data_IF_486315942287
#
_entry.id   IF_486315942287
#
_cell.length_a   1.000
_cell.length_b   1.000
_cell.length_c   1.000
_cell.angle_alpha   90.00
_cell.angle_beta   90.00
_cell.angle_gamma   90.00
#
_symmetry.space_group_name_H-M   'P 1'
#
loop_
_entity.id
_entity.type
_entity.pdbx_description
1 polymer ?
#
# COMPACT_ATOMS: atom_id res chain seq x y z
N UNK A 1 -7.85 6.46 -22.72
CA UNK A 1 -6.95 5.55 -21.98
C UNK A 1 -7.56 5.80 -20.16
N UNK A 2 -6.86 5.04 -19.70
CA UNK A 2 -7.13 5.15 -18.08
C UNK A 2 -5.62 6.42 -17.84
N UNK A 3 -6.42 7.25 -16.91
CA UNK A 3 -5.81 8.15 -16.19
C UNK A 3 -5.25 7.99 -15.58
N UNK A 4 -4.52 7.54 -14.76
CA UNK A 4 -3.72 7.08 -13.37
C UNK A 4 -2.20 6.52 -13.38
N UNK A 5 -2.06 6.47 -12.12
CA UNK A 5 -0.83 5.48 -11.94
C UNK A 5 -1.10 4.21 -12.10
N UNK A 6 0.19 3.60 -13.14
CA UNK A 6 0.12 2.37 -13.21
C UNK A 6 0.38 1.21 -11.65
N UNK A 7 1.21 0.41 -11.82
CA UNK A 7 1.93 -0.60 -10.56
C UNK A 7 3.56 0.19 -10.63
N UNK A 8 3.28 -0.26 -9.20
CA UNK A 8 4.71 0.35 -8.45
C UNK A 8 5.52 -0.48 -9.03
N UNK A 9 6.69 0.23 -9.95
CA UNK A 9 8.06 -0.69 -10.52
C UNK A 9 9.02 -0.57 -9.30
N UNK A 10 9.08 0.32 -8.29
CA UNK A 10 9.96 0.23 -7.33
C UNK A 10 9.36 0.77 -5.65
N UNK A 11 10.09 0.39 -5.09
CA UNK A 11 9.45 0.33 -3.44
C UNK A 11 10.52 0.34 -2.58
N UNK A 12 10.69 1.46 -1.01
CA UNK A 12 11.64 0.96 -0.94
C UNK A 12 11.68 2.49 0.40
N UNK A 13 12.28 1.97 1.29
CA UNK A 13 12.44 3.15 2.80
C UNK A 13 14.07 3.56 2.84
N UNK A 14 13.87 4.81 3.73
CA UNK A 14 15.21 5.10 3.81
C UNK A 14 16.03 4.46 4.63
N UNK A 15 17.18 4.43 4.85
CA UNK A 15 18.03 3.44 5.99
C UNK A 15 17.36 3.72 7.40
N UNK A 16 16.84 4.86 7.26
CA UNK A 16 16.84 5.84 8.92
C UNK A 16 15.20 5.02 9.00
N UNK A 17 14.66 4.95 8.11
CA UNK A 17 13.19 4.51 8.47
C UNK A 17 12.23 5.77 8.44
N UNK A 18 12.81 6.97 8.37
CA UNK A 18 11.89 7.93 8.09
C UNK A 18 11.03 8.29 7.13
N UNK A 19 11.16 7.94 5.71
CA UNK A 19 10.35 7.76 4.43
C UNK A 19 10.41 6.93 3.67
N UNK A 20 9.28 6.33 3.20
CA UNK A 20 8.91 5.75 2.35
C UNK A 20 8.69 6.00 0.36
N UNK A 21 9.92 5.47 0.15
CA UNK A 21 9.58 5.60 -1.67
C UNK A 21 8.52 4.71 -2.71
N UNK A 22 7.70 5.07 -3.17
CA UNK A 22 7.25 4.43 -4.51
C UNK A 22 7.22 4.94 -6.12
N UNK A 23 7.40 4.02 -6.66
CA UNK A 23 7.68 4.94 -8.31
C UNK A 23 6.88 4.05 -8.93
N UNK A 24 6.20 4.97 -9.88
CA UNK A 24 5.23 4.11 -11.23
C UNK A 24 5.20 5.15 -12.15
N UNK A 25 5.40 4.57 -13.53
CA UNK A 25 4.95 5.00 -14.36
C UNK A 25 3.40 5.63 -14.79
N UNK A 26 3.24 6.62 -15.67
CA UNK A 26 1.89 7.00 -15.70
C UNK A 26 1.25 6.92 -17.47
N UNK A 27 0.27 6.88 -17.87
CA UNK A 27 -0.22 6.52 -18.97
C UNK A 27 0.76 7.63 -19.76
N UNK A 28 0.85 8.99 -19.97
CA UNK A 28 1.46 9.94 -20.72
C UNK A 28 2.88 10.11 -20.38
N UNK A 29 3.83 8.72 -20.13
CA UNK A 29 5.03 8.74 -19.83
C UNK A 29 5.89 9.38 -19.04
N UNK A 30 5.38 9.82 -18.24
CA UNK A 30 5.78 10.38 -17.07
C UNK A 30 6.09 9.29 -15.92
N UNK A 31 7.22 9.35 -15.45
CA UNK A 31 7.70 8.66 -14.32
C UNK A 31 7.85 9.09 -13.38
N UNK A 32 6.87 9.06 -12.64
CA UNK A 32 6.60 9.96 -10.73
C UNK A 32 7.68 8.62 -9.69
N UNK A 33 7.95 9.32 -8.90
CA UNK A 33 8.53 8.57 -7.63
C UNK A 33 8.18 9.49 -6.05
N UNK A 34 7.62 9.10 -5.46
CA UNK A 34 6.70 9.58 -4.24
C UNK A 34 7.40 9.41 -3.21
N UNK A 35 7.91 10.12 -2.17
CA UNK A 35 8.61 9.84 -1.16
C UNK A 35 7.76 10.54 -0.16
N UNK A 36 7.19 9.70 0.75
CA UNK A 36 6.33 10.32 1.98
C UNK A 36 6.55 9.90 3.12
N UNK A 37 7.12 11.08 4.20
CA UNK A 37 7.50 11.03 5.52
C UNK A 37 6.98 10.05 6.26
N UNK A 38 7.25 10.27 7.62
CA UNK A 38 6.56 9.39 8.59
C UNK A 38 5.79 10.60 9.36
N UNK A 39 6.15 11.88 9.17
CA UNK A 39 5.04 12.87 9.70
C UNK A 39 3.95 13.28 8.46
N UNK A 40 3.88 12.54 7.88
CA UNK A 40 3.06 12.60 6.31
C UNK A 40 3.19 13.66 5.10
N UNK A 41 4.07 14.26 5.46
CA UNK A 41 4.31 15.26 4.05
C UNK A 41 5.36 14.08 2.88
N UNK A 42 4.85 14.67 1.99
CA UNK A 42 4.97 13.94 0.89
C UNK A 42 6.07 15.14 -0.29
N UNK A 43 6.76 14.55 -1.14
CA UNK A 43 7.73 14.59 -2.42
C UNK A 43 7.80 13.98 -3.77
N UNK A 44 7.69 14.91 -4.36
CA UNK A 44 7.40 14.09 -5.89
C UNK A 44 8.12 14.57 -6.95
N UNK A 45 9.07 13.66 -7.38
CA UNK A 45 10.00 13.86 -8.57
C UNK A 45 9.77 13.05 -9.53
N UNK A 46 9.67 13.77 -10.67
CA UNK A 46 9.52 13.18 -11.62
C UNK A 46 10.71 12.76 -13.37
N UNK A 47 10.15 11.90 -13.77
CA UNK A 47 11.29 12.07 -15.08
C UNK A 47 10.37 11.44 -16.41
N UNK A 48 11.06 11.97 -17.70
CA UNK A 48 10.38 11.38 -18.72
C UNK A 48 9.51 12.67 -19.72
N UNK A 49 8.88 12.02 -20.88
CA UNK A 49 8.73 13.37 -21.68
C UNK A 49 7.36 13.26 -21.52
N UNK A 50 6.32 13.01 -20.17
CA UNK A 50 5.25 13.61 -20.53
C UNK A 50 5.13 14.03 -19.10
N UNK A 51 6.13 14.23 -18.46
CA UNK A 51 6.28 14.70 -16.99
C UNK A 51 6.61 16.36 -16.96
N UNK A 52 5.63 17.04 -16.56
CA UNK A 52 5.90 19.06 -16.98
C UNK A 52 6.67 19.44 -16.38
N UNK A 53 7.67 18.98 -14.96
CA UNK A 53 8.94 19.61 -14.74
C UNK A 53 9.89 18.31 -14.64
N UNK A 54 9.56 17.43 -15.36
CA UNK A 54 10.66 16.26 -15.19
C UNK A 54 12.36 15.89 -15.21
N UNK A 55 13.00 15.72 -14.49
CA UNK A 55 14.32 15.82 -14.13
C UNK A 55 14.88 14.62 -15.28
N UNK A 56 16.08 14.01 -15.69
CA UNK A 56 16.88 13.48 -16.31
C UNK A 56 16.52 12.10 -15.69
N UNK A 57 16.66 11.18 -16.63
CA UNK A 57 16.32 9.84 -15.68
C UNK A 57 17.09 9.06 -14.74
N UNK A 58 18.67 9.69 -15.17
CA UNK A 58 19.82 9.29 -14.53
C UNK A 58 19.96 10.53 -13.26
N UNK A 59 19.33 11.59 -13.24
CA UNK A 59 19.49 12.21 -12.04
C UNK A 59 18.45 11.74 -11.12
N UNK A 60 17.30 11.36 -11.67
CA UNK A 60 16.29 10.61 -10.67
C UNK A 60 17.04 9.68 -9.61
N UNK A 61 17.72 8.65 -10.84
CA UNK A 61 18.15 7.36 -9.92
C UNK A 61 18.97 7.76 -9.17
N UNK A 62 20.13 8.72 -9.25
CA UNK A 62 21.05 9.01 -8.48
C UNK A 62 20.56 9.66 -7.50
N UNK A 63 19.18 10.71 -7.11
CA UNK A 63 18.47 11.17 -5.98
C UNK A 63 18.02 9.84 -5.26
N UNK A 64 17.26 8.52 -6.18
CA UNK A 64 16.88 7.43 -5.31
C UNK A 64 17.97 6.49 -4.73
N UNK A 65 18.84 6.43 -5.73
CA UNK A 65 20.09 5.85 -4.68
C UNK A 65 20.66 6.41 -3.91
N UNK A 66 20.82 8.03 -3.74
CA UNK A 66 21.21 8.58 -2.41
C UNK A 66 20.47 8.52 -1.24
N UNK A 67 19.04 8.50 -1.18
CA UNK A 67 18.18 8.13 -0.31
C UNK A 67 17.86 6.54 0.19
N UNK A 68 19.06 5.82 -0.32
CA UNK A 68 19.18 4.35 -0.23
C UNK A 68 17.90 3.01 0.05
N UNK A 69 16.98 3.44 -0.85
CA UNK A 69 15.76 2.29 -0.46
C UNK A 69 16.40 1.11 -0.62
N UNK A 70 17.13 0.34 0.21
CA UNK A 70 17.34 -0.79 0.32
C UNK A 70 16.99 -1.60 1.33
N UNK A 71 17.03 -2.86 1.45
CA UNK A 71 16.74 -4.25 2.24
C UNK A 71 17.48 -3.77 3.84
N UNK A 72 17.27 -2.67 4.26
CA UNK A 72 17.79 -2.64 5.57
C UNK A 72 17.77 -3.94 6.72
N UNK A 73 18.77 -4.39 7.37
CA UNK A 73 18.13 -5.55 8.39
C UNK A 73 17.02 -5.07 8.91
N UNK A 74 15.78 -5.47 8.49
CA UNK A 74 14.65 -5.30 9.58
C UNK A 74 14.73 -6.06 10.46
N UNK A 75 14.69 -5.70 11.75
CA UNK A 75 14.09 -6.07 12.89
C UNK A 75 12.77 -6.31 13.19
N UNK A 76 12.01 -7.65 12.83
CA UNK A 76 10.83 -7.00 13.01
C UNK A 76 10.35 -8.03 14.50
N UNK A 77 10.02 -7.13 15.63
CA UNK A 77 10.44 -8.28 16.51
C UNK A 77 9.42 -9.17 17.01
N UNK A 78 8.02 -9.08 16.25
CA UNK A 78 7.47 -10.46 16.16
C UNK A 78 7.46 -11.36 15.29
N UNK A 79 8.04 -11.02 14.15
CA UNK A 79 7.99 -11.97 12.86
C UNK A 79 8.44 -13.57 13.13
N UNK A 80 8.81 -14.04 14.51
CA UNK A 80 8.73 -15.15 14.87
C UNK A 80 7.60 -15.94 15.39
N UNK A 81 6.47 -15.04 15.41
CA UNK A 81 5.54 -15.21 16.31
C UNK A 81 4.35 -15.41 14.99
N UNK A 82 4.25 -14.01 14.41
CA UNK A 82 2.97 -13.66 13.63
C UNK A 82 3.26 -13.93 12.51
N UNK A 83 2.29 -14.04 11.43
CA UNK A 83 1.78 -14.06 9.93
C UNK A 83 0.63 -13.28 9.42
N UNK A 84 1.45 -12.40 8.89
CA UNK A 84 1.00 -11.22 7.85
C UNK A 84 -0.10 -12.35 7.25
N UNK A 85 -1.40 -11.78 7.14
CA UNK A 85 -2.44 -12.20 5.97
C UNK A 85 -3.06 -11.62 5.20
N UNK A 86 -2.95 -11.58 3.37
CA UNK A 86 -3.35 -10.75 2.75
C UNK A 86 -4.86 -11.53 1.69
N UNK A 87 -5.84 -11.17 2.09
CA UNK A 87 -7.16 -11.82 1.55
C UNK A 87 -7.42 -10.55 0.69
N UNK A 88 -8.44 -11.03 -0.62
CA UNK A 88 -9.56 -10.33 -1.68
C UNK A 88 -10.89 -10.85 -0.90
N UNK A 89 -11.68 -10.83 -0.15
CA UNK A 89 -12.58 -11.36 0.17
C UNK A 89 -13.73 -10.48 -0.48
N UNK A 90 -15.19 -11.05 -0.86
CA UNK A 90 -16.69 -10.50 -1.09
C UNK A 90 -17.10 -10.42 0.23
N UNK A 91 -17.35 -9.86 1.27
CA UNK A 91 -17.80 -9.28 2.64
C UNK A 91 -18.73 -8.75 2.16
N UNK A 92 -19.30 -7.61 1.25
CA UNK A 92 -20.32 -7.03 1.84
C UNK A 92 -20.95 -6.37 -0.05
N UNK A 93 -22.50 -6.41 0.22
CA UNK A 93 -22.60 -6.05 -1.09
C UNK A 93 -22.79 -4.55 -1.64
N UNK A 94 -22.56 -4.22 -2.77
CA UNK A 94 -22.74 -2.42 -3.14
C UNK A 94 -24.43 -2.32 -3.27
N UNK A 95 -24.94 -1.10 -3.23
CA UNK A 95 -26.36 -0.63 -3.10
C UNK A 95 -26.97 -1.18 -4.45
N UNK A 96 -26.33 -2.23 -4.91
CA UNK A 96 -27.04 -3.02 -6.27
C UNK A 96 -27.45 -4.62 -5.82
N UNK A 97 -26.85 -4.76 -4.81
CA UNK A 97 -26.75 -6.03 -4.18
C UNK A 97 -25.73 -7.21 -5.01
N UNK A 98 -24.82 -6.76 -5.57
CA UNK A 98 -23.91 -7.08 -6.18
C UNK A 98 -22.31 -7.56 -5.27
N UNK A 99 -21.72 -8.91 -5.05
CA UNK A 99 -20.77 -8.85 -4.16
C UNK A 99 -19.20 -7.46 -4.53
N UNK A 100 -19.19 -7.26 -3.32
CA UNK A 100 -17.73 -5.85 -3.38
C UNK A 100 -16.60 -6.94 -2.92
N UNK A 101 -15.55 -6.93 -3.57
CA UNK A 101 -14.58 -7.31 -3.17
C UNK A 101 -13.59 -6.39 -2.50
N UNK A 102 -13.20 -6.34 -1.52
CA UNK A 102 -12.62 -6.11 -0.40
C UNK A 102 -10.96 -6.39 -0.29
N UNK A 103 -9.72 -5.45 -0.37
CA UNK A 103 -8.60 -6.05 0.41
C UNK A 103 -8.71 -5.94 1.54
N UNK A 104 -8.59 -7.21 2.48
CA UNK A 104 -8.12 -7.04 3.65
C UNK A 104 -6.90 -7.33 4.10
N UNK A 105 -5.68 -7.21 5.21
CA UNK A 105 -4.56 -7.10 5.49
C UNK A 105 -4.99 -7.40 7.37
N UNK A 106 -4.44 -8.59 7.55
CA UNK A 106 -4.87 -8.99 8.82
C UNK A 106 -3.66 -9.88 9.30
N UNK A 107 -3.53 -10.06 11.15
CA UNK A 107 -2.65 -10.83 11.43
C UNK A 107 -3.26 -12.05 12.51
N UNK A 108 -2.34 -12.79 12.12
CA UNK A 108 -2.67 -14.46 13.31
C UNK A 108 -1.39 -14.55 13.47
N UNK A 109 -1.50 -15.53 14.88
CA UNK A 109 -0.43 -16.53 15.17
C UNK A 109 0.37 -17.37 14.11
N UNK A 110 1.40 -17.78 14.31
CA UNK A 110 1.93 -18.61 13.43
C UNK A 110 1.90 -19.69 14.19
N UNK A 111 1.61 -20.13 15.05
CA UNK A 111 0.84 -21.59 14.91
C UNK A 111 -0.59 -21.70 14.74
N UNK A 112 -1.26 -21.27 14.24
CA UNK A 112 -2.52 -20.91 13.60
C UNK A 112 -3.53 -20.14 14.28
N UNK A 113 -4.69 -20.02 13.86
CA UNK A 113 -5.86 -19.10 14.19
C UNK A 113 -6.17 -18.71 13.23
N UNK A 114 -7.73 -18.12 13.14
CA UNK A 114 -8.41 -17.04 12.19
C UNK A 114 -7.35 -15.39 12.29
N UNK A 115 -7.43 -14.87 11.65
CA UNK A 115 -6.74 -13.77 10.86
C UNK A 115 -7.24 -12.74 11.77
N UNK A 116 -7.04 -11.47 12.41
CA UNK A 116 -8.01 -10.79 12.62
C UNK A 116 -7.24 -9.47 11.88
N UNK A 117 -8.92 -8.90 11.03
CA UNK A 117 -8.29 -7.68 10.33
C UNK A 117 -7.80 -6.47 10.37
N UNK A 118 -6.78 -5.60 10.47
CA UNK A 118 -6.45 -4.61 10.58
C UNK A 118 -6.68 -3.75 9.87
N UNK A 119 -6.47 -3.69 8.68
CA UNK A 119 -7.35 -2.61 7.25
C UNK A 119 -8.17 -3.77 6.31
N UNK A 120 -8.89 -3.00 6.24
CA UNK A 120 -9.77 -3.03 5.21
C UNK A 120 -10.06 -2.01 3.87
N UNK A 121 -9.27 -2.41 2.43
CA UNK A 121 -9.85 -1.60 1.62
C UNK A 121 -10.99 -1.57 1.07
N UNK A 122 -11.98 -0.88 1.07
CA UNK A 122 -12.73 -0.73 0.05
C UNK A 122 -12.65 0.06 -1.49
N UNK A 123 -12.41 -1.09 -2.55
CA UNK A 123 -12.46 -0.21 -3.70
C UNK A 123 -13.48 0.46 -3.97
N UNK A 124 -14.74 0.34 -3.25
CA UNK A 124 -15.62 1.68 -3.73
C UNK A 124 -15.36 2.72 -3.06
N UNK A 125 -15.72 4.26 -4.09
CA UNK A 125 -16.02 5.12 -3.81
C UNK A 125 -17.13 6.19 -3.75
N UNK A 126 -17.91 7.04 -2.84
CA UNK A 126 -18.92 7.73 -3.19
C UNK A 126 -19.79 6.95 -1.71
N UNK A 127 -21.18 7.56 -2.32
CA UNK A 127 -22.02 7.44 -1.06
C UNK A 127 -23.31 7.15 -1.65
N UNK A 128 -24.26 6.06 -1.86
CA UNK A 128 -25.72 5.40 -2.17
C UNK A 128 -25.25 5.07 -3.95
N UNK A 129 -26.23 6.02 -4.68
CA UNK A 129 -26.36 5.30 -6.09
C UNK A 129 -25.35 6.12 -6.94
N UNK A 130 -24.52 6.79 -6.72
CA UNK A 130 -22.94 7.09 -6.97
C UNK A 130 -21.88 5.93 -6.48
N UNK A 131 -22.25 5.11 -6.01
CA UNK A 131 -21.16 4.22 -5.16
C UNK A 131 -20.37 4.00 -6.43
N UNK A 132 -19.20 4.05 -6.90
CA UNK A 132 -18.17 3.71 -7.67
C UNK A 132 -16.92 2.81 -7.33
N UNK A 133 -17.40 1.24 -7.34
CA UNK A 133 -16.15 0.66 -7.19
C UNK A 133 -15.40 0.06 -7.72
N UNK A 134 -14.36 -0.13 -7.52
CA UNK A 134 -13.06 -0.10 -7.93
C UNK A 134 -13.30 -1.95 -8.92
N UNK A 135 -12.86 -2.43 -9.60
CA UNK A 135 -13.07 -3.68 -10.39
C UNK A 135 -12.13 -4.48 -9.71
N UNK A 136 -11.05 -4.03 -9.24
CA UNK A 136 -9.92 -4.92 -8.23
C UNK A 136 -9.42 -3.97 -8.00
N UNK A 137 -8.36 -4.39 -6.36
CA UNK A 137 -7.40 -3.87 -5.60
C UNK A 137 -6.78 -5.04 -5.23
N UNK A 138 -5.63 -4.62 -4.87
CA UNK A 138 -4.43 -5.34 -4.67
C UNK A 138 -3.08 -4.55 -3.62
N UNK A 139 -2.52 -5.88 -3.10
CA UNK A 139 -1.46 -5.21 -2.78
C UNK A 139 0.28 -5.09 -3.80
N UNK A 140 0.53 -3.74 -4.17
CA UNK A 140 1.67 -3.44 -4.96
C UNK A 140 2.92 -4.03 -4.39
N UNK A 141 2.88 -3.28 -2.91
CA UNK A 141 3.92 -3.68 -2.45
C UNK A 141 3.70 -4.03 -0.57
N UNK A 142 4.27 -4.54 0.29
CA UNK A 142 4.17 -4.77 1.64
C UNK A 142 5.28 -4.89 2.37
N UNK A 143 5.85 -3.73 3.12
CA UNK A 143 7.04 -3.66 3.46
C UNK A 143 7.15 -3.28 4.86
N UNK A 144 8.05 -3.90 5.67
CA UNK A 144 8.53 -3.41 7.00
C UNK A 144 9.56 -2.32 7.24
N UNK A 145 9.21 -1.12 7.57
CA UNK A 145 10.29 -0.41 8.53
C UNK A 145 11.88 -0.83 8.29
N UNK A 146 13.08 -0.39 8.56
CA UNK A 146 13.97 -0.59 9.03
C UNK A 146 13.73 -1.07 10.39
N UNK A 147 13.16 0.10 11.34
CA UNK A 147 12.96 0.04 12.60
C UNK A 147 11.92 -0.79 13.13
N UNK A 148 11.23 -1.88 12.24
CA UNK A 148 10.43 -3.00 12.62
C UNK A 148 9.14 -2.49 13.18
N UNK A 149 9.01 -1.29 13.26
CA UNK A 149 8.15 -0.64 14.25
C UNK A 149 6.82 -0.57 13.26
N UNK A 150 6.88 -0.37 12.36
CA UNK A 150 5.79 -0.24 11.27
C UNK A 150 5.69 -1.05 9.51
N UNK A 151 4.67 -1.25 9.15
CA UNK A 151 4.46 -1.79 7.91
C UNK A 151 3.72 -0.90 7.37
N UNK A 152 4.03 -0.49 5.98
CA UNK A 152 3.51 -0.04 4.80
C UNK A 152 2.84 -0.75 4.21
N UNK A 153 1.95 -1.04 3.62
CA UNK A 153 0.89 -1.59 2.20
C UNK A 153 0.88 -0.25 1.39
N UNK A 154 1.47 -0.75 0.24
CA UNK A 154 1.10 0.04 -0.94
C UNK A 154 -0.31 0.00 -1.67
N UNK A 155 -1.23 -0.07 -1.94
CA UNK A 155 -2.26 -0.75 -2.65
C UNK A 155 -2.59 0.40 -3.95
N UNK A 156 -2.97 -0.76 -4.76
CA UNK A 156 -3.37 -0.25 -6.22
C UNK A 156 -5.00 -0.64 -6.73
N UNK A 157 -5.23 0.15 -7.06
CA UNK A 157 -7.17 -0.18 -7.28
C UNK A 157 -7.16 0.73 -8.70
N UNK A 158 -8.57 -0.47 -9.17
CA UNK A 158 -8.79 -0.02 -10.47
C UNK A 158 -10.60 0.29 -10.61
N UNK A 159 -10.90 1.94 -10.25
CA UNK A 159 -12.34 2.54 -10.50
C UNK A 159 -13.05 1.71 -11.79
N UNK A 160 -14.19 1.34 -11.86
CA UNK A 160 -15.04 0.97 -13.17
C UNK A 160 -14.90 2.11 -14.06
N UNK A 161 -14.36 2.90 -14.00
CA UNK A 161 -14.24 3.80 -14.64
C UNK A 161 -13.30 4.18 -15.56
N UNK A 162 -12.81 2.98 -15.10
CA UNK A 162 -10.87 2.75 -15.25
C UNK A 162 -9.72 3.58 -15.35
N UNK A 163 -10.17 4.73 -13.82
CA UNK A 163 -9.42 5.44 -12.94
C UNK A 163 -8.67 4.63 -12.56
N UNK A 164 -7.23 4.62 -12.02
CA UNK A 164 -6.50 3.98 -11.33
C UNK A 164 -5.63 4.74 -10.73
N UNK A 165 -5.57 4.14 -9.00
CA UNK A 165 -5.25 4.83 -7.86
C UNK A 165 -4.36 4.29 -7.32
N UNK A 166 -3.26 4.82 -6.15
CA UNK A 166 -2.33 4.20 -5.18
C UNK A 166 -2.49 4.88 -3.89
N UNK A 167 -2.86 3.70 -2.81
CA UNK A 167 -3.14 4.19 -1.59
C UNK A 167 -1.79 3.65 -0.91
N UNK A 168 -1.16 4.70 -0.31
CA UNK A 168 -0.45 3.98 0.97
C UNK A 168 -0.67 4.37 2.50
N UNK A 169 -0.64 2.92 2.89
CA UNK A 169 -1.25 2.60 4.29
C UNK A 169 -0.21 2.25 5.45
N UNK A 170 0.27 3.12 6.13
CA UNK A 170 1.04 2.44 7.38
C UNK A 170 0.21 2.35 8.71
N UNK A 171 0.62 0.66 9.18
CA UNK A 171 0.43 0.11 10.01
C UNK A 171 1.51 -0.26 11.54
N UNK A 172 1.24 0.32 12.56
CA UNK A 172 2.08 -0.23 13.51
C UNK A 172 2.03 -1.25 13.91
N UNK A 173 3.09 -1.99 13.98
CA UNK A 173 3.54 -3.47 13.80
C UNK A 173 3.03 -3.72 14.88
N UNK A 174 3.26 -2.98 16.36
CA UNK A 174 2.33 -3.21 17.59
C UNK A 174 0.82 -3.67 17.12
N UNK A 175 0.04 -3.03 16.73
CA UNK A 175 -1.79 -2.87 16.03
C UNK A 175 -1.78 -4.37 15.37
N UNK A 176 -0.85 -4.99 14.68
CA UNK A 176 -0.67 -6.55 13.78
C UNK A 176 -0.46 -7.46 15.17
N UNK A 177 0.46 -6.98 16.15
CA UNK A 177 0.41 -8.22 16.93
C UNK A 177 -0.73 -8.05 18.04
N UNK A 178 -1.43 -7.07 18.28
CA UNK A 178 -3.04 -7.11 18.97
C UNK A 178 -4.11 -7.58 18.24
N UNK A 179 -3.89 -6.94 17.03
CA UNK A 179 -4.79 -8.47 15.90
C UNK A 179 -4.00 -9.53 16.20
N UNK A 180 -3.18 -9.86 15.95
CA UNK A 180 -2.90 -11.78 16.21
C UNK A 180 -3.27 -12.02 17.29
N UNK A 181 -3.30 -11.74 18.28
CA UNK A 181 -3.54 -11.98 19.84
C UNK A 181 -4.90 -11.80 20.16
N UNK A 182 -5.70 -10.72 19.22
CA UNK A 182 -7.36 -11.40 19.80
C UNK A 182 -7.86 -12.60 19.35
N UNK A 183 -8.77 -12.94 20.44
CA UNK A 183 -9.56 -14.16 20.01
C UNK A 183 -10.32 -14.11 18.78
N UNK A 184 -10.45 -14.67 17.89
CA UNK A 184 -11.78 -14.47 16.57
C UNK A 184 -13.41 -14.21 17.03
N UNK A 185 -13.06 -14.50 18.75
CA UNK A 185 -14.69 -14.47 19.22
C UNK A 185 -14.68 -13.00 19.85
N UNK A 186 -14.15 -11.98 19.65
CA UNK A 186 -13.83 -10.44 19.99
C UNK A 186 -13.19 -10.02 18.78
N UNK A 187 -13.15 -10.28 17.83
CA UNK A 187 -12.52 -9.32 16.61
C UNK A 187 -14.26 -8.75 16.03
N UNK A 188 -14.09 -7.48 15.86
CA UNK A 188 -15.61 -6.41 15.92
C UNK A 188 -16.06 -6.74 14.64
#
# INVERSE_FOLDING_TARGET
MPLGPGHAERVGWSPDGERFTHCHARADGCYECRTVTRGGSAESLESGPGCAEGIAREQLDARLDALAPGPGAARWPWGDQIVLVVETREHEQDNAGRPRPMLKLGARLREGGIPSWTLHVDPCEGCGTDQVCAGQAHLDALSLSPRGDEVVALIHGQGNDGAQRLRLERIPTQRLADAARTPASRAP
#
